data_IF_744027947461
#
_entry.id   IF_744027947461
#
_cell.length_a   1.000
_cell.length_b   1.000
_cell.length_c   1.000
_cell.angle_alpha   90.00
_cell.angle_beta   90.00
_cell.angle_gamma   90.00
#
_symmetry.space_group_name_H-M   'P 1'
#
loop_
_entity.id
_entity.type
_entity.pdbx_description
1 polymer ?
#
# COMPACT_ATOMS: atom_id res chain seq x y z
N UNK A 1 23.16 23.68 15.11
CA UNK A 1 24.03 23.41 13.35
C UNK A 1 23.66 24.14 12.59
N UNK A 2 23.89 25.76 12.63
CA UNK A 2 23.42 26.51 11.12
C UNK A 2 23.48 25.82 9.96
N UNK A 3 22.47 24.90 9.49
CA UNK A 3 22.87 24.19 8.03
C UNK A 3 22.67 25.55 7.16
N UNK A 4 24.07 25.67 6.16
CA UNK A 4 24.27 27.06 5.37
C UNK A 4 22.98 27.49 4.36
N UNK A 5 22.02 28.28 4.91
CA UNK A 5 21.14 28.37 3.99
C UNK A 5 21.46 28.79 2.55
N UNK A 6 20.75 28.61 1.50
CA UNK A 6 20.75 27.86 -0.04
C UNK A 6 20.80 28.88 -0.55
N UNK A 7 20.77 30.48 -0.16
CA UNK A 7 21.10 31.55 -0.99
C UNK A 7 21.85 31.36 -2.01
N UNK A 8 22.17 31.58 -2.80
CA UNK A 8 23.44 31.05 -3.87
C UNK A 8 23.46 33.23 -3.90
N UNK A 9 24.80 33.29 -3.48
CA UNK A 9 25.04 34.94 -3.66
C UNK A 9 25.20 35.38 -5.22
N UNK A 10 23.93 35.91 -6.47
CA UNK A 10 24.04 36.73 -7.71
C UNK A 10 25.80 36.65 -8.02
N UNK A 11 25.75 35.91 -9.28
CA UNK A 11 26.88 35.92 -10.10
C UNK A 11 27.73 36.99 -10.09
N UNK A 12 27.29 38.20 -9.97
CA UNK A 12 28.26 39.77 -10.43
C UNK A 12 28.88 40.09 -8.47
N UNK A 13 27.92 39.26 -7.65
CA UNK A 13 29.19 39.82 -6.34
C UNK A 13 29.73 38.87 -6.09
N UNK A 14 29.84 37.98 -6.64
CA UNK A 14 31.48 37.05 -6.42
C UNK A 14 32.26 37.63 -7.68
N UNK A 15 31.93 37.79 -8.50
CA UNK A 15 32.73 38.44 -9.51
C UNK A 15 33.21 39.62 -9.19
N UNK A 16 32.87 40.27 -8.65
CA UNK A 16 32.74 41.69 -7.55
C UNK A 16 34.37 41.11 -6.64
N UNK A 17 33.78 40.17 -5.57
CA UNK A 17 34.66 39.84 -4.69
C UNK A 17 35.92 39.06 -4.95
N UNK A 18 36.12 38.19 -6.38
CA UNK A 18 37.46 38.23 -6.24
C UNK A 18 38.20 38.93 -7.32
N UNK A 19 37.16 40.01 -7.42
CA UNK A 19 38.12 41.36 -8.34
C UNK A 19 38.49 40.65 -10.01
N UNK A 20 37.20 39.85 -10.02
CA UNK A 20 37.31 39.71 -12.11
C UNK A 20 36.35 40.63 -12.45
N UNK A 21 37.06 41.83 -12.66
CA UNK A 21 36.67 43.07 -13.46
C UNK A 21 37.22 42.94 -15.23
N UNK A 22 36.79 43.82 -15.79
CA UNK A 22 37.41 43.49 -16.96
C UNK A 22 39.01 43.72 -17.34
N UNK A 23 40.06 44.05 -16.79
CA UNK A 23 40.82 44.03 -16.71
C UNK A 23 41.55 42.89 -16.52
N UNK A 24 40.91 42.05 -15.53
CA UNK A 24 41.12 40.77 -15.08
C UNK A 24 40.85 39.88 -16.07
N UNK A 25 39.68 40.23 -16.58
CA UNK A 25 39.09 39.24 -17.82
C UNK A 25 39.66 39.45 -19.10
N UNK A 26 40.06 40.59 -19.25
CA UNK A 26 41.20 40.96 -20.31
C UNK A 26 42.25 40.12 -19.96
N UNK A 27 43.24 40.40 -18.98
CA UNK A 27 44.32 39.52 -18.99
C UNK A 27 44.26 37.95 -19.24
N UNK A 28 43.28 37.23 -18.26
CA UNK A 28 42.91 36.06 -18.64
C UNK A 28 42.81 35.47 -20.66
N UNK A 29 41.78 36.50 -21.27
CA UNK A 29 41.52 36.27 -22.68
C UNK A 29 42.94 36.22 -23.60
N UNK A 30 43.43 37.34 -22.88
CA UNK A 30 45.24 37.72 -23.87
C UNK A 30 45.93 36.77 -23.82
N UNK A 31 46.23 35.71 -22.37
CA UNK A 31 46.72 34.91 -21.99
C UNK A 31 46.17 33.21 -22.69
N UNK A 32 45.22 33.21 -23.14
CA UNK A 32 44.55 31.51 -23.62
C UNK A 32 45.23 31.16 -24.75
N UNK A 33 45.74 32.00 -25.60
CA UNK A 33 46.64 31.34 -26.48
C UNK A 33 48.07 30.51 -26.40
N UNK A 34 48.64 31.36 -24.76
CA UNK A 34 49.90 30.39 -24.35
C UNK A 34 49.57 29.75 -23.61
N UNK A 35 48.02 29.29 -22.81
CA UNK A 35 47.50 28.47 -21.77
C UNK A 35 47.08 27.66 -22.61
N UNK A 36 46.04 27.36 -23.44
CA UNK A 36 45.57 26.04 -23.33
C UNK A 36 46.66 24.76 -23.77
N UNK A 37 47.48 25.12 -24.78
CA UNK A 37 48.56 23.91 -25.49
C UNK A 37 49.12 23.10 -24.09
N UNK A 38 49.55 24.34 -22.97
CA UNK A 38 49.97 24.03 -21.62
C UNK A 38 48.86 22.78 -21.16
N UNK A 39 48.21 23.34 -20.72
CA UNK A 39 46.58 22.79 -20.48
C UNK A 39 46.02 21.48 -20.96
N UNK A 40 46.22 21.46 -22.50
CA UNK A 40 45.90 20.39 -22.91
C UNK A 40 47.15 19.38 -22.70
N UNK A 41 47.87 19.40 -22.49
CA UNK A 41 49.61 18.39 -22.03
C UNK A 41 49.33 18.14 -20.28
N UNK A 42 48.87 18.81 -19.98
CA UNK A 42 48.55 18.56 -18.05
C UNK A 42 47.32 18.13 -18.31
N UNK A 43 46.55 17.95 -19.25
CA UNK A 43 45.06 17.11 -19.14
C UNK A 43 45.50 15.85 -19.61
N UNK A 44 46.37 15.38 -20.76
CA UNK A 44 47.09 14.13 -21.20
C UNK A 44 47.53 13.55 -19.63
N UNK A 45 48.19 14.40 -18.92
CA UNK A 45 48.69 13.58 -17.91
C UNK A 45 47.74 13.23 -16.72
N UNK A 46 46.85 13.98 -16.29
CA UNK A 46 46.01 14.19 -15.54
C UNK A 46 45.28 12.79 -15.95
N UNK A 47 44.87 12.65 -17.12
CA UNK A 47 44.08 11.29 -17.77
C UNK A 47 44.77 10.26 -17.75
N UNK A 48 45.87 10.73 -17.65
CA UNK A 48 46.84 9.25 -17.42
C UNK A 48 47.12 8.72 -16.42
N UNK A 49 47.09 9.20 -15.29
CA UNK A 49 46.95 8.99 -13.92
C UNK A 49 45.74 8.64 -13.25
N UNK A 50 44.74 9.01 -13.13
CA UNK A 50 43.59 9.41 -12.73
C UNK A 50 42.77 7.54 -12.91
N UNK A 51 42.78 7.00 -14.23
CA UNK A 51 42.36 5.94 -14.33
C UNK A 51 43.32 4.77 -13.65
N UNK A 52 44.28 5.08 -13.45
CA UNK A 52 45.28 3.77 -12.38
C UNK A 52 44.93 4.21 -10.75
N UNK A 53 44.18 4.88 -10.51
CA UNK A 53 43.38 5.02 -8.84
C UNK A 53 42.61 3.88 -8.56
N UNK A 54 42.46 3.57 -7.65
CA UNK A 54 41.80 2.21 -7.25
C UNK A 54 40.19 2.94 -6.95
N UNK A 55 40.47 3.79 -6.34
CA UNK A 55 39.48 4.71 -5.89
C UNK A 55 38.52 5.48 -7.27
N UNK A 56 39.08 5.45 -8.75
CA UNK A 56 38.84 6.47 -9.60
C UNK A 56 38.12 5.39 -10.88
N UNK A 57 39.05 4.23 -10.80
CA UNK A 57 39.67 3.35 -11.70
C UNK A 57 37.81 3.04 -12.17
N UNK A 58 36.64 2.70 -11.48
CA UNK A 58 35.35 2.42 -11.92
C UNK A 58 34.58 3.01 -12.73
N UNK A 59 35.24 4.30 -12.11
CA UNK A 59 34.32 5.60 -13.35
C UNK A 59 34.82 5.76 -14.79
N UNK A 60 35.69 5.15 -14.79
CA UNK A 60 35.96 5.10 -16.53
C UNK A 60 35.64 4.06 -16.75
N UNK A 61 35.61 2.86 -16.27
CA UNK A 61 35.01 1.68 -16.80
C UNK A 61 33.85 1.41 -17.60
N UNK A 62 32.69 2.44 -16.80
CA UNK A 62 31.18 3.08 -17.12
C UNK A 62 31.24 4.28 -18.16
N UNK A 63 32.16 4.67 -18.48
CA UNK A 63 32.32 5.78 -19.33
C UNK A 63 32.53 5.67 -20.55
N UNK A 64 32.41 7.24 -21.19
CA UNK A 64 32.85 7.33 -22.33
C UNK A 64 34.58 7.12 -22.44
N UNK A 65 35.19 6.97 -23.78
CA UNK A 65 36.62 7.08 -23.97
C UNK A 65 36.90 8.21 -23.32
N UNK A 66 38.54 7.90 -22.38
CA UNK A 66 39.52 8.79 -21.93
C UNK A 66 39.89 10.42 -22.91
N UNK A 67 39.67 10.08 -23.98
CA UNK A 67 39.88 11.03 -25.25
C UNK A 67 38.57 11.96 -25.36
N UNK A 68 37.46 11.30 -25.27
CA UNK A 68 35.99 12.41 -25.16
C UNK A 68 36.00 13.14 -23.94
N UNK A 69 36.42 12.24 -22.89
CA UNK A 69 36.12 13.25 -21.66
C UNK A 69 37.06 14.55 -21.40
N UNK A 70 38.37 14.47 -22.33
CA UNK A 70 39.03 14.91 -22.31
C UNK A 70 39.34 16.57 -23.35
N UNK A 71 38.76 15.77 -24.05
CA UNK A 71 37.99 16.85 -25.74
C UNK A 71 36.55 17.85 -24.87
N UNK A 72 35.86 17.16 -23.79
CA UNK A 72 34.95 17.87 -23.33
C UNK A 72 35.58 19.11 -21.86
N UNK A 73 36.78 18.19 -21.27
CA UNK A 73 37.25 19.40 -20.52
C UNK A 73 37.97 20.55 -21.25
N UNK A 74 38.82 20.36 -22.07
CA UNK A 74 39.59 21.29 -22.91
C UNK A 74 38.22 22.58 -23.62
N UNK A 75 37.24 22.17 -24.25
CA UNK A 75 36.08 22.84 -24.73
C UNK A 75 35.81 24.07 -23.11
N UNK A 76 35.61 23.36 -22.38
CA UNK A 76 35.00 23.93 -21.09
C UNK A 76 36.04 24.92 -20.38
N UNK A 77 37.23 24.85 -20.52
CA UNK A 77 38.27 25.69 -20.21
C UNK A 77 38.77 26.06 -21.19
N UNK A 78 38.26 26.22 -22.55
CA UNK A 78 38.32 27.07 -23.46
C UNK A 78 37.09 28.59 -23.37
N UNK A 79 36.22 28.26 -22.92
CA UNK A 79 35.01 29.22 -22.72
C UNK A 79 35.45 29.41 -21.22
N UNK A 80 36.11 29.08 -19.90
CA UNK A 80 36.33 29.96 -19.21
C UNK A 80 37.59 30.74 -19.69
N UNK A 81 38.66 30.61 -20.04
CA UNK A 81 39.29 31.34 -20.62
C UNK A 81 39.61 32.06 -21.69
N UNK A 82 38.21 32.20 -22.55
CA UNK A 82 37.55 33.51 -22.91
C UNK A 82 37.17 34.73 -22.19
N UNK A 83 37.38 34.84 -21.05
CA UNK A 83 36.99 35.41 -19.55
C UNK A 83 35.85 36.64 -19.76
N UNK A 84 34.98 35.82 -20.94
CA UNK A 84 33.55 36.60 -21.32
C UNK A 84 32.61 36.35 -19.99
N UNK A 85 32.83 35.04 -19.44
CA UNK A 85 31.85 35.18 -17.78
C UNK A 85 30.34 34.92 -18.27
N UNK A 86 29.85 34.86 -19.20
CA UNK A 86 28.72 35.07 -20.23
C UNK A 86 28.01 33.67 -19.76
N UNK A 87 26.46 33.80 -20.43
CA UNK A 87 25.68 32.80 -20.40
C UNK A 87 26.25 31.36 -20.94
N UNK A 88 26.88 31.45 -21.63
CA UNK A 88 27.50 30.12 -22.62
C UNK A 88 28.46 29.60 -21.79
N UNK A 89 29.66 30.74 -20.90
CA UNK A 89 30.07 29.69 -19.93
C UNK A 89 29.49 29.54 -18.70
N UNK A 90 28.64 30.10 -18.10
CA UNK A 90 27.76 29.68 -16.93
C UNK A 90 26.90 28.23 -17.35
N UNK A 91 26.28 27.98 -19.10
CA UNK A 91 25.69 26.58 -19.60
C UNK A 91 26.77 25.55 -19.45
N UNK A 92 27.76 26.03 -19.78
CA UNK A 92 29.33 25.13 -19.70
C UNK A 92 29.37 24.12 -18.20
N UNK A 93 29.81 25.29 -17.29
CA UNK A 93 29.41 25.16 -16.00
C UNK A 93 28.58 23.82 -14.92
N UNK A 94 27.49 24.58 -15.71
CA UNK A 94 26.37 23.80 -15.11
C UNK A 94 26.52 22.27 -15.80
N UNK A 95 26.69 21.78 -16.86
CA UNK A 95 26.70 20.48 -17.68
C UNK A 95 27.76 20.14 -16.96
N UNK A 96 28.67 20.48 -16.62
CA UNK A 96 30.10 19.93 -15.70
C UNK A 96 29.51 19.12 -14.50
N UNK A 97 29.32 20.35 -13.82
CA UNK A 97 28.62 19.88 -12.42
C UNK A 97 27.54 18.45 -12.57
N UNK A 98 26.68 18.48 -13.24
CA UNK A 98 25.77 17.45 -13.67
C UNK A 98 26.51 16.62 -14.73
N UNK A 99 27.52 16.54 -15.41
CA UNK A 99 28.02 15.36 -15.69
C UNK A 99 28.57 14.56 -14.65
N UNK A 100 29.78 15.73 -13.60
CA UNK A 100 30.17 14.86 -12.67
C UNK A 100 28.91 13.88 -11.58
N UNK A 101 27.81 14.95 -10.98
CA UNK A 101 27.10 14.33 -10.44
C UNK A 101 26.59 12.57 -11.32
N UNK A 102 26.36 12.58 -12.13
CA UNK A 102 25.52 11.78 -13.19
C UNK A 102 26.61 10.45 -13.05
N UNK A 103 27.91 10.89 -12.79
CA UNK A 103 29.33 9.28 -12.33
C UNK A 103 29.25 9.04 -11.01
N UNK A 104 28.70 10.04 -10.50
CA UNK A 104 28.95 9.86 -8.53
C UNK A 104 29.85 10.14 -8.32
N UNK A 105 31.22 11.41 -8.99
CA UNK A 105 32.12 11.66 -8.57
C UNK A 105 32.15 11.92 -7.59
N UNK A 106 33.05 11.57 -6.15
CA UNK A 106 33.01 12.09 -5.27
C UNK A 106 33.97 13.80 -5.38
N UNK A 107 33.45 14.35 -4.22
CA UNK A 107 33.22 16.14 -3.99
C UNK A 107 34.87 16.27 -3.98
N UNK A 108 35.74 15.24 -2.98
CA UNK A 108 37.23 15.11 -2.72
C UNK A 108 37.98 15.59 -4.08
N UNK A 109 37.88 14.36 -4.70
CA UNK A 109 38.26 13.82 -6.06
C UNK A 109 38.45 15.16 -6.53
N UNK A 110 37.01 15.51 -6.88
CA UNK A 110 36.67 16.62 -8.00
C UNK A 110 37.31 17.81 -7.30
N UNK A 111 37.33 18.60 -6.19
CA UNK A 111 38.16 19.37 -5.87
C UNK A 111 39.81 19.14 -6.06
N UNK A 112 40.40 17.75 -5.70
CA UNK A 112 41.93 17.90 -5.53
C UNK A 112 41.85 17.53 -7.19
N UNK A 113 41.20 17.59 -7.85
CA UNK A 113 41.60 17.38 -9.47
C UNK A 113 41.74 18.40 -10.08
N UNK A 114 41.18 19.24 -9.36
CA UNK A 114 41.41 20.85 -9.86
C UNK A 114 41.98 21.68 -9.10
N UNK A 115 43.05 20.98 -7.78
CA UNK A 115 43.84 21.47 -7.34
C UNK A 115 44.85 20.99 -8.20
N UNK A 116 45.27 19.92 -8.92
CA UNK A 116 46.06 18.95 -9.20
C UNK A 116 46.52 20.25 -10.52
N UNK A 117 45.44 20.59 -11.25
CA UNK A 117 45.46 20.79 -13.09
C UNK A 117 46.00 22.27 -12.52
N UNK A 118 45.43 22.58 -11.37
CA UNK A 118 45.59 24.42 -11.23
C UNK A 118 46.94 24.17 -10.87
N UNK A 119 47.60 23.53 -9.86
CA UNK A 119 49.11 23.67 -9.39
C UNK A 119 49.76 23.16 -10.61
N UNK A 120 50.08 22.60 -11.46
CA UNK A 120 50.89 22.00 -12.70
C UNK A 120 50.79 23.48 -13.49
N UNK A 121 49.19 24.03 -13.66
CA UNK A 121 49.39 25.07 -14.90
C UNK A 121 50.23 26.29 -14.29
N UNK A 122 50.09 26.67 -12.47
CA UNK A 122 50.62 27.58 -11.98
C UNK A 122 52.38 27.38 -12.45
N UNK A 123 52.72 26.23 -11.48
CA UNK A 123 54.02 25.81 -11.83
C UNK A 123 54.74 25.96 -12.91
N UNK A 124 54.22 26.31 -14.02
CA UNK A 124 54.77 26.04 -15.68
C UNK A 124 54.64 27.76 -15.80
N UNK A 125 53.02 28.51 -15.83
CA UNK A 125 52.98 29.90 -15.78
C UNK A 125 54.35 30.33 -14.97
N UNK A 126 54.88 30.26 -13.63
CA UNK A 126 56.05 30.37 -12.86
C UNK A 126 57.52 30.11 -14.00
N UNK A 127 57.79 29.03 -14.14
CA UNK A 127 58.78 28.23 -14.86
C UNK A 127 58.98 28.37 -15.56
N UNK A 128 57.96 29.31 -16.37
CA UNK A 128 58.08 30.11 -18.00
C UNK A 128 59.51 29.78 -19.19
N UNK A 129 58.19 28.24 -19.56
CA UNK A 129 59.15 27.31 -20.58
C UNK A 129 58.56 28.68 -22.03
N UNK A 130 57.97 29.77 -21.65
CA UNK A 130 58.07 30.65 -22.68
C UNK A 130 58.99 31.56 -22.51
N UNK A 131 60.42 31.25 -23.78
CA UNK A 131 61.38 32.27 -23.14
C UNK A 131 61.44 33.91 -23.15
N UNK A 132 59.83 34.07 -22.41
CA UNK A 132 59.46 35.67 -23.17
C UNK A 132 59.54 36.33 -21.75
N UNK A 133 59.81 36.02 -20.33
CA UNK A 133 59.98 36.60 -18.86
C UNK A 133 60.35 36.73 -18.01
N UNK A 134 61.72 37.59 -18.03
CA UNK A 134 62.70 37.94 -17.26
C UNK A 134 62.93 39.30 -16.55
N UNK A 135 62.22 40.20 -16.76
CA UNK A 135 62.59 41.80 -16.20
C UNK A 135 61.23 42.18 -15.00
N UNK A 136 61.73 43.16 -14.12
CA UNK A 136 60.85 43.28 -12.84
C UNK A 136 59.19 43.52 -13.71
N UNK A 137 58.80 44.28 -14.79
CA UNK A 137 57.74 44.52 -14.92
C UNK A 137 56.92 43.17 -15.25
N UNK A 138 57.48 42.35 -15.91
CA UNK A 138 56.74 41.11 -16.15
C UNK A 138 56.77 39.97 -14.67
N UNK A 139 57.29 39.97 -13.82
CA UNK A 139 56.98 39.54 -12.03
C UNK A 139 55.53 39.77 -12.02
N UNK A 140 55.30 41.63 -11.86
CA UNK A 140 54.15 42.11 -11.45
C UNK A 140 53.08 41.50 -12.57
N UNK A 141 53.05 41.32 -13.91
CA UNK A 141 52.12 40.68 -14.53
C UNK A 141 52.20 38.83 -14.35
N UNK A 142 53.37 38.73 -14.19
CA UNK A 142 53.03 36.81 -13.83
C UNK A 142 52.25 37.47 -12.44
N UNK A 143 52.42 37.82 -11.60
CA UNK A 143 51.68 38.03 -10.33
C UNK A 143 50.14 38.07 -10.24
N UNK A 144 50.13 38.92 -11.92
CA UNK A 144 48.45 39.33 -11.90
C UNK A 144 47.52 38.14 -12.77
N UNK A 145 48.21 38.28 -13.64
CA UNK A 145 47.97 36.25 -14.29
C UNK A 145 47.80 35.18 -13.45
N UNK A 146 48.73 34.70 -12.17
CA UNK A 146 48.30 33.99 -10.89
C UNK A 146 47.36 34.05 -10.68
N UNK A 147 47.22 35.47 -10.14
CA UNK A 147 46.13 36.09 -9.57
C UNK A 147 44.45 35.70 -10.00
N UNK A 148 44.79 36.12 -11.54
CA UNK A 148 43.37 36.23 -12.38
C UNK A 148 43.25 33.99 -12.71
N UNK A 149 43.89 33.46 -13.00
CA UNK A 149 44.08 32.10 -12.90
C UNK A 149 43.35 31.30 -12.14
N UNK A 150 43.93 31.83 -10.77
CA UNK A 150 43.64 31.14 -9.35
C UNK A 150 42.16 31.33 -8.94
N UNK A 151 41.59 32.97 -9.41
CA UNK A 151 40.66 33.04 -8.91
C UNK A 151 39.08 32.47 -10.11
N UNK A 152 39.86 32.92 -11.39
CA UNK A 152 38.79 32.54 -12.39
C UNK A 152 37.93 30.35 -12.68
N UNK A 153 39.84 29.55 -12.00
CA UNK A 153 39.59 28.42 -11.67
C UNK A 153 38.73 27.98 -10.32
N UNK A 154 38.66 29.12 -8.95
CA UNK A 154 38.19 29.02 -8.27
C UNK A 154 36.72 28.79 -8.25
N UNK A 155 36.44 30.55 -9.06
CA UNK A 155 34.77 30.26 -9.26
C UNK A 155 34.64 29.08 -9.94
N UNK A 156 34.82 28.73 -11.23
CA UNK A 156 34.74 27.89 -11.95
C UNK A 156 34.33 26.44 -11.06
N UNK A 157 35.15 26.29 -10.36
CA UNK A 157 34.56 25.15 -9.29
C UNK A 157 33.72 25.33 -8.40
N UNK A 158 34.05 26.31 -7.78
CA UNK A 158 32.95 26.55 -6.66
C UNK A 158 31.38 26.94 -7.00
N UNK A 159 31.09 27.36 -8.89
CA UNK A 159 29.97 26.78 -9.47
C UNK A 159 29.19 25.64 -9.92
N UNK A 160 30.48 24.79 -10.34
CA UNK A 160 29.89 23.56 -10.51
C UNK A 160 29.80 22.72 -9.45
N UNK A 161 30.31 22.51 -8.29
CA UNK A 161 29.91 22.29 -7.04
C UNK A 161 28.89 22.45 -7.13
N UNK A 162 28.12 23.62 -6.85
CA UNK A 162 26.72 24.33 -6.67
C UNK A 162 25.75 23.66 -7.45
N UNK A 163 26.11 23.49 -9.20
CA UNK A 163 25.55 23.02 -10.16
C UNK A 163 24.92 21.05 -9.84
N UNK A 164 26.43 20.79 -9.11
CA UNK A 164 26.21 19.01 -8.85
C UNK A 164 25.28 19.68 -7.65
N UNK A 165 25.27 20.43 -6.58
CA UNK A 165 24.60 19.95 -5.12
C UNK A 165 22.89 20.49 -5.87
N UNK A 166 23.09 21.56 -6.11
CA UNK A 166 21.36 22.28 -6.78
C UNK A 166 20.56 21.57 -7.38
N UNK A 167 21.12 20.41 -8.58
CA UNK A 167 20.38 19.32 -9.18
C UNK A 167 20.13 18.08 -8.01
N UNK A 168 20.47 17.55 -7.26
CA UNK A 168 20.59 16.81 -6.25
C UNK A 168 19.49 17.31 -5.39
N UNK A 169 19.58 18.52 -4.82
CA UNK A 169 18.19 18.79 -3.97
C UNK A 169 16.91 19.04 -4.95
N UNK A 170 16.97 19.38 -5.68
CA UNK A 170 15.54 19.49 -6.46
C UNK A 170 15.15 18.34 -6.76
N UNK A 171 15.98 17.36 -7.02
CA UNK A 171 15.44 16.08 -7.18
C UNK A 171 15.31 14.98 -5.79
N UNK A 172 15.64 15.58 -4.75
CA UNK A 172 15.16 14.37 -3.52
C UNK A 172 14.00 15.67 -3.32
N UNK A 173 13.58 16.98 -3.53
CA UNK A 173 12.43 17.84 -3.34
C UNK A 173 11.04 17.15 -4.61
N UNK A 174 11.88 17.21 -5.48
CA UNK A 174 10.39 16.17 -6.19
C UNK A 174 9.94 15.08 -5.89
N UNK A 175 11.01 13.97 -5.35
CA UNK A 175 10.29 13.09 -4.87
C UNK A 175 9.94 13.24 -3.83
N UNK A 176 10.04 13.73 -2.60
CA UNK A 176 9.51 14.53 -1.56
C UNK A 176 7.86 14.87 -1.91
N UNK A 177 7.85 15.48 -2.88
CA UNK A 177 6.57 15.76 -3.33
C UNK A 177 6.09 15.10 -4.10
N UNK A 178 6.26 14.00 -4.30
CA UNK A 178 5.54 12.98 -5.14
C UNK A 178 5.06 11.54 -3.93
N UNK A 179 6.22 11.72 -3.44
CA UNK A 179 5.67 10.72 -1.69
C UNK A 179 4.46 11.40 -0.87
N UNK A 180 4.26 12.63 -1.00
CA UNK A 180 3.18 13.26 -0.46
C UNK A 180 2.34 13.17 -0.86
N UNK A 181 1.81 13.16 -2.42
CA UNK A 181 0.81 13.27 -3.53
C UNK A 181 0.19 11.52 -2.87
N UNK A 182 1.40 10.65 -3.51
CA UNK A 182 0.80 9.07 -3.01
C UNK A 182 0.48 9.26 -1.63
N UNK A 183 0.89 9.65 -0.85
CA UNK A 183 0.15 9.44 0.77
C UNK A 183 -1.15 9.73 0.81
N UNK A 184 -1.60 11.13 0.44
CA UNK A 184 -2.49 11.99 0.51
C UNK A 184 -3.69 11.04 -0.53
N UNK A 185 -3.44 10.41 -1.24
CA UNK A 185 -4.35 9.54 -1.90
C UNK A 185 -4.52 8.35 -1.74
N UNK A 186 -3.50 7.83 -1.29
CA UNK A 186 -3.91 6.17 0.15
C UNK A 186 -4.51 6.78 1.54
N UNK A 187 -4.59 7.72 1.86
CA UNK A 187 -5.49 8.56 2.97
C UNK A 187 -7.05 8.50 2.41
N UNK A 188 -7.04 9.53 1.20
CA UNK A 188 -8.31 9.22 0.97
C UNK A 188 -8.99 7.67 0.07
N UNK A 189 -8.18 7.07 -0.32
CA UNK A 189 -8.67 5.84 -0.66
C UNK A 189 -8.80 4.80 0.67
N UNK A 190 -8.39 5.02 1.82
CA UNK A 190 -8.54 4.24 2.78
C UNK A 190 -10.09 5.09 3.76
N UNK A 191 -9.59 6.46 3.81
CA UNK A 191 -11.05 7.16 4.00
C UNK A 191 -12.45 6.63 3.57
N UNK A 192 -12.44 6.32 2.48
CA UNK A 192 -13.33 6.44 1.47
C UNK A 192 -13.65 4.57 1.36
N UNK A 193 -12.61 3.91 1.90
CA UNK A 193 -12.86 2.29 2.10
C UNK A 193 -13.95 2.37 3.96
N UNK A 194 -12.80 3.22 4.52
CA UNK A 194 -13.87 2.77 6.21
C UNK A 194 -15.30 4.05 6.15
N UNK A 195 -15.85 4.60 4.97
CA UNK A 195 -16.95 5.34 4.81
C UNK A 195 -18.07 3.96 4.50
N UNK A 196 -17.47 3.25 3.38
CA UNK A 196 -18.07 2.07 2.82
C UNK A 196 -18.29 1.31 4.12
N UNK A 197 -17.52 0.64 4.47
CA UNK A 197 -17.67 -0.12 5.69
C UNK A 197 -17.98 0.28 6.86
N UNK A 198 -18.49 1.58 7.30
CA UNK A 198 -19.31 2.31 8.44
C UNK A 198 -20.82 2.40 7.51
N UNK A 199 -21.22 2.24 6.46
CA UNK A 199 -22.29 2.49 6.16
C UNK A 199 -22.93 0.74 5.69
N UNK A 200 -22.37 -0.05 5.29
CA UNK A 200 -22.18 -1.77 5.36
C UNK A 200 -22.24 -2.03 6.67
N UNK A 201 -21.79 -1.46 7.78
CA UNK A 201 -22.30 -2.02 9.61
C UNK A 201 -23.33 -1.49 9.88
N UNK A 202 -23.77 -0.32 9.01
CA UNK A 202 -24.85 0.46 9.73
C UNK A 202 -26.34 -0.26 9.11
N UNK A 203 -26.03 -1.00 7.79
CA UNK A 203 -27.22 -1.84 7.15
C UNK A 203 -27.44 -3.03 7.88
N UNK A 204 -25.97 -3.36 8.12
CA UNK A 204 -26.05 -4.65 8.95
C UNK A 204 -26.74 -4.16 10.35
N UNK A 205 -26.84 -3.65 10.99
CA UNK A 205 -27.40 -3.10 12.50
C UNK A 205 -28.18 -2.77 12.12
N UNK A 206 -29.29 -2.45 11.33
CA UNK A 206 -30.41 -1.94 10.91
C UNK A 206 -31.34 -3.09 11.02
N UNK A 207 -30.65 -4.35 9.88
CA UNK A 207 -31.50 -5.28 9.57
C UNK A 207 -31.28 -6.65 11.07
N UNK A 208 -30.07 -6.35 12.22
CA UNK A 208 -30.45 -7.05 12.98
C UNK A 208 -31.35 -6.57 14.05
N UNK A 209 -31.84 -5.64 14.14
CA UNK A 209 -32.72 -4.42 14.88
C UNK A 209 -34.79 -5.11 13.85
N UNK A 210 -34.18 -5.26 12.54
CA UNK A 210 -35.31 -5.91 12.11
C UNK A 210 -35.62 -7.55 12.68
N UNK A 211 -34.50 -7.89 12.65
CA UNK A 211 -34.55 -9.88 12.65
C UNK A 211 -34.95 -9.63 14.12
N UNK A 212 -34.43 -8.97 15.02
CA UNK A 212 -34.60 -8.98 16.91
C UNK A 212 -36.45 -8.70 17.05
N UNK A 213 -37.03 -7.56 15.99
CA UNK A 213 -38.38 -7.56 16.28
C UNK A 213 -39.30 -8.92 15.71
N UNK A 214 -38.73 -9.48 14.79
CA UNK A 214 -39.06 -10.36 13.77
C UNK A 214 -39.19 -11.41 15.25
N UNK A 215 -38.56 -11.59 15.56
CA UNK A 215 -37.95 -12.78 16.81
C UNK A 215 -39.41 -12.81 18.07
N UNK A 216 -39.56 -11.62 18.22
CA UNK A 216 -40.23 -11.08 18.90
C UNK A 216 -41.88 -10.98 19.66
N UNK A 217 -41.98 -10.56 17.88
CA UNK A 217 -43.62 -11.19 17.43
C UNK A 217 -43.53 -12.66 17.41
N UNK A 218 -42.85 -13.42 16.77
CA UNK A 218 -43.25 -14.96 16.78
C UNK A 218 -43.31 -15.66 17.77
N UNK A 219 -41.71 -15.32 19.17
CA UNK A 219 -41.90 -15.28 20.24
C UNK A 219 -43.71 -15.06 21.06
N UNK A 220 -43.88 -13.74 20.30
CA UNK A 220 -45.43 -13.73 21.45
C UNK A 220 -46.90 -14.27 20.73
N UNK A 221 -46.59 -14.71 19.45
CA UNK A 221 -47.27 -15.69 18.74
C UNK A 221 -47.48 -17.40 19.29
N UNK A 222 -46.33 -17.54 19.33
CA UNK A 222 -45.92 -18.86 20.09
C UNK A 222 -46.38 -19.12 21.33
N UNK A 223 -46.19 -18.08 22.27
CA UNK A 223 -47.40 -17.73 23.60
C UNK A 223 -48.16 -18.12 23.24
N UNK A 224 -48.97 -17.07 22.96
CA UNK A 224 -50.62 -17.58 22.54
C UNK A 224 -51.07 -18.39 21.88
N UNK A 225 -50.24 -19.40 21.06
CA UNK A 225 -50.75 -20.51 20.24
C UNK A 225 -50.44 -21.73 21.47
N UNK A 226 -49.59 -21.77 22.49
CA UNK A 226 -49.32 -22.79 23.57
C UNK A 226 -49.94 -22.38 24.57
N UNK A 227 -51.08 -21.27 24.56
CA UNK A 227 -52.24 -20.97 25.74
C UNK A 227 -52.98 -21.55 25.32
N UNK A 228 -53.28 -21.66 23.83
CA UNK A 228 -54.74 -22.31 23.23
C UNK A 228 -54.61 -23.74 22.93
N UNK A 229 -53.73 -24.15 23.02
CA UNK A 229 -52.78 -26.02 22.44
C UNK A 229 -53.21 -26.43 24.77
N UNK A 230 -52.68 -25.56 25.21
CA UNK A 230 -53.20 -25.49 27.00
C UNK A 230 -54.34 -25.72 27.20
N UNK A 231 -55.59 -24.19 26.61
CA UNK A 231 -56.82 -25.08 26.70
C UNK A 231 -57.53 -26.16 26.06
N UNK A 232 -57.34 -26.48 24.80
CA UNK A 232 -57.48 -27.32 24.02
C UNK A 232 -57.29 -28.59 25.23
N UNK A 233 -56.24 -29.01 25.37
CA UNK A 233 -55.48 -30.28 26.08
C UNK A 233 -57.03 -30.33 27.53
N UNK A 234 -57.15 -29.04 28.34
CA UNK A 234 -58.20 -28.64 29.42
C UNK A 234 -59.29 -29.52 28.97
N UNK A 235 -59.87 -29.05 28.01
CA UNK A 235 -61.54 -29.66 27.52
C UNK A 235 -61.28 -30.72 26.91
N UNK A 236 -59.74 -31.37 26.65
CA UNK A 236 -59.78 -32.71 25.99
C UNK A 236 -60.07 -33.86 27.34
N UNK A 237 -59.38 -33.87 28.42
CA UNK A 237 -59.24 -34.21 29.75
C UNK A 237 -60.70 -34.18 30.35
N UNK A 238 -61.70 -32.66 30.10
CA UNK A 238 -62.74 -32.74 30.80
C UNK A 238 -63.71 -33.69 30.00
N UNK A 239 -63.69 -33.52 29.03
CA UNK A 239 -64.13 -34.56 27.79
C UNK A 239 -64.11 -36.01 28.15
N UNK A 240 -63.07 -36.30 28.63
CA UNK A 240 -62.21 -37.93 28.77
C UNK A 240 -62.49 -38.21 30.16
N UNK A 241 -62.74 -37.33 31.14
CA UNK A 241 -63.37 -38.00 32.84
C UNK A 241 -64.58 -38.02 32.78
N UNK A 242 -65.31 -37.09 31.77
CA UNK A 242 -67.03 -37.46 31.59
C UNK A 242 -67.45 -38.64 31.11
N UNK A 243 -66.25 -39.28 29.54
CA UNK A 243 -66.22 -40.35 29.34
C UNK A 243 -66.16 -41.09 30.41
N UNK A 244 -65.35 -41.39 30.92
CA UNK A 244 -65.02 -42.51 32.00
C UNK A 244 -66.12 -42.86 32.96
N UNK A 245 -66.37 -41.64 33.86
CA UNK A 245 -67.64 -41.36 34.27
C UNK A 245 -69.34 -42.38 33.66
N UNK A 246 -69.01 -41.86 32.34
CA UNK A 246 -70.26 -42.60 31.65
C UNK A 246 -69.58 -43.94 31.41
N UNK A 247 -68.96 -44.46 31.13
CA UNK A 247 -68.56 -45.73 30.97
C UNK A 247 -68.59 -46.52 32.46
N UNK A 248 -67.77 -46.08 32.98
CA UNK A 248 -68.67 -46.40 34.86
C UNK A 248 -69.97 -46.51 34.89
N UNK A 249 -70.88 -46.16 34.65
CA UNK A 249 -72.36 -45.71 34.86
C UNK A 249 -72.87 -46.71 33.91
N UNK A 250 -72.38 -46.96 32.32
CA UNK A 250 -72.52 -48.25 31.51
C UNK A 250 -72.52 -49.37 32.24
N UNK A 251 -71.53 -49.64 32.94
CA UNK A 251 -70.79 -50.86 33.56
C UNK A 251 -71.65 -51.48 34.22
N UNK A 252 -71.93 -50.14 35.49
CA UNK A 252 -72.93 -50.52 36.84
C UNK A 252 -74.70 -50.82 35.76
N UNK A 253 -74.79 -50.39 34.88
CA UNK A 253 -76.31 -50.64 34.34
C UNK A 253 -76.33 -51.97 33.39
N UNK A 254 -74.95 -52.57 32.82
CA UNK A 254 -75.21 -53.06 32.02
C UNK A 254 -74.69 -54.62 33.34
N UNK A 255 -74.30 -54.09 34.26
CA UNK A 255 -74.16 -55.47 35.57
C UNK A 255 -75.26 -55.63 36.16
N UNK A 256 -76.28 -54.59 36.55
CA UNK A 256 -77.64 -54.66 36.84
C UNK A 256 -78.44 -55.54 36.23
N UNK A 257 -78.58 -55.00 34.84
CA UNK A 257 -79.21 -55.55 34.06
C UNK A 257 -78.81 -57.20 33.41
N UNK A 258 -77.89 -57.98 33.57
CA UNK A 258 -77.16 -59.14 33.39
C UNK A 258 -77.64 -59.96 35.34
N UNK A 259 -77.87 -59.22 36.71
CA UNK A 259 -78.01 -59.79 37.11
C UNK A 259 -79.80 -59.87 37.41
N UNK A 260 -80.69 -58.72 37.10
CA UNK A 260 -81.99 -58.83 36.73
C UNK A 260 -82.12 -60.09 36.04
N UNK A 261 -81.55 -60.33 34.66
CA UNK A 261 -81.72 -61.06 33.65
C UNK A 261 -81.58 -62.98 34.18
N UNK A 262 -80.30 -62.86 35.27
CA UNK A 262 -79.74 -63.90 35.66
C UNK A 262 -80.89 -64.05 36.73
N UNK A 263 -81.47 -63.20 37.79
CA UNK A 263 -82.59 -63.25 39.04
C UNK A 263 -84.23 -64.00 37.91
N UNK A 264 -84.77 -63.67 36.84
CA UNK A 264 -85.23 -64.08 36.13
C UNK A 264 -85.46 -65.25 35.34
N UNK A 265 -84.00 -65.76 34.71
CA UNK A 265 -83.56 -66.86 34.44
C UNK A 265 -84.13 -68.04 35.77
N UNK A 266 -83.26 -67.78 36.57
CA UNK A 266 -83.75 -68.61 38.05
C UNK A 266 -85.19 -68.42 38.63
N UNK A 267 -85.74 -67.64 38.44
CA UNK A 267 -87.36 -67.72 38.40
C UNK A 267 -88.13 -68.31 37.69
N UNK A 268 -87.92 -68.02 36.74
CA UNK A 268 -88.05 -69.05 35.33
C UNK A 268 -87.68 -70.98 35.62
N UNK A 269 -86.40 -70.90 36.11
CA UNK A 269 -86.46 -71.76 36.32
C UNK A 269 -86.93 -72.48 37.27
N UNK A 270 -87.21 -71.68 38.39
CA UNK A 270 -88.34 -71.94 40.08
C UNK A 270 -89.81 -72.60 39.44
N UNK A 271 -90.32 -71.48 38.73
CA UNK A 271 -91.21 -72.06 38.03
C UNK A 271 -91.27 -73.53 37.77
N UNK A 272 -90.29 -73.93 36.89
CA UNK A 272 -90.52 -75.24 36.59
C UNK A 272 -90.02 -76.58 37.43
N UNK A 273 -90.18 -76.39 38.93
CA UNK A 273 -90.36 -77.52 39.89
C UNK A 273 -91.34 -77.29 40.40
N UNK A 274 -92.62 -76.65 40.61
CA UNK A 274 -94.06 -77.03 41.06
C UNK A 274 -95.13 -76.77 39.78
N UNK A 275 -95.48 -77.62 38.90
CA UNK A 275 -95.91 -78.53 38.33
C UNK A 275 -95.63 -79.59 37.28
N UNK A 276 -95.68 -80.85 37.39
CA UNK A 276 -95.78 -81.90 36.79
C UNK A 276 -96.55 -81.52 35.65
N UNK A 277 -95.92 -82.13 34.40
CA UNK A 277 -96.42 -82.32 32.99
C UNK A 277 -96.20 -82.53 31.92
N UNK A 278 -95.29 -83.44 31.70
CA UNK A 278 -95.18 -84.27 30.03
C UNK A 278 -95.52 -83.26 29.20
N UNK A 279 -94.38 -83.30 27.88
CA UNK A 279 -94.80 -82.91 26.54
C UNK A 279 -93.42 -82.44 26.27
N UNK A 280 -92.44 -83.47 25.12
CA UNK A 280 -90.78 -82.82 24.32
C UNK A 280 -91.41 -83.50 23.02
N UNK A 281 -91.22 -83.10 22.17
CA UNK A 281 -90.80 -81.31 20.86
C UNK A 281 -90.81 -82.35 19.36
N UNK A 282 -91.12 -81.04 19.27
CA UNK A 282 -89.27 -81.06 17.97
C UNK A 282 -89.08 -79.85 17.65
N UNK A 283 -87.44 -79.09 17.91
CA UNK A 283 -86.37 -79.88 16.35
C UNK A 283 -86.62 -78.04 15.86
N UNK A 284 -85.74 -77.03 16.10
CA UNK A 284 -84.19 -77.14 15.70
C UNK A 284 -83.30 -76.68 14.56
N UNK A 285 -83.07 -75.30 14.46
CA UNK A 285 -81.48 -75.26 13.37
C UNK A 285 -81.16 -73.70 13.26
N UNK A 286 -80.12 -73.71 13.97
CA UNK A 286 -79.16 -73.30 14.04
C UNK A 286 -78.67 -72.38 12.11
N UNK A 287 -77.88 -71.41 12.39
CA UNK A 287 -77.00 -71.12 11.26
C UNK A 287 -76.19 -69.75 12.13
N UNK A 288 -75.24 -69.17 12.18
CA UNK A 288 -73.64 -69.50 12.73
C UNK A 288 -72.84 -68.85 11.58
N UNK A 289 -71.63 -68.31 11.31
CA UNK A 289 -70.94 -67.87 10.27
C UNK A 289 -71.21 -66.88 9.77
N UNK A 290 -70.28 -65.47 9.58
CA UNK A 290 -68.45 -65.31 9.76
C UNK A 290 -67.98 -64.07 9.47
N UNK A 291 -67.25 -63.68 10.43
CA UNK A 291 -65.54 -63.13 9.87
C UNK A 291 -66.06 -62.78 8.68
N UNK A 292 -64.89 -61.47 8.66
CA UNK A 292 -63.48 -61.65 7.35
C UNK A 292 -63.63 -59.96 7.72
N UNK A 293 -62.16 -59.54 8.64
CA UNK A 293 -61.31 -58.59 8.49
C UNK A 293 -60.11 -58.94 7.08
N UNK A 294 -59.55 -58.24 6.09
CA UNK A 294 -58.55 -58.17 6.08
C UNK A 294 -57.30 -56.75 6.58
N UNK A 295 -56.03 -56.48 6.73
CA UNK A 295 -55.35 -55.56 7.04
C UNK A 295 -54.79 -55.27 5.82
N UNK A 296 -53.52 -53.97 6.06
CA UNK A 296 -53.03 -53.26 5.29
C UNK A 296 -52.11 -53.36 4.23
N UNK A 297 -51.73 -52.10 3.45
CA UNK A 297 -50.15 -52.37 2.73
C UNK A 297 -50.19 -51.39 1.83
N UNK A 298 -49.17 -50.45 2.31
CA UNK A 298 -48.04 -49.26 2.05
C UNK A 298 -47.71 -49.28 0.36
N UNK A 299 -46.95 -49.00 0.03
CA UNK A 299 -46.76 -46.94 0.05
C UNK A 299 -46.11 -47.23 -1.68
N UNK A 300 -46.02 -45.94 -2.22
CA UNK A 300 -44.84 -45.03 -2.84
C UNK A 300 -44.79 -44.22 -3.45
N UNK A 301 -43.88 -42.54 -3.79
CA UNK A 301 -43.21 -41.94 -4.17
C UNK A 301 -43.81 -41.57 -5.51
N UNK A 302 -44.04 -40.80 -6.25
CA UNK A 302 -42.77 -39.47 -6.98
C UNK A 302 -43.54 -38.27 -7.11
N UNK A 303 -42.76 -37.14 -6.57
CA UNK A 303 -42.30 -36.01 -7.93
C UNK A 303 -41.50 -35.09 -6.55
#
# INVERSE_FOLDING_TARGET
MKMWTQTSAPWGAILDYLEIDEDTAALVRSSKAAIMPVLADILDEFYRRTPQRPELAPLFARASTVDAVKAAQIRHWDLLFDGAFDGSYRASVVRIGTAHQAIDLPIEWYVSSHAFVLGELLDRVIRGDARVFQTKTRRTERARLVKALTGSALLDMAFAIAAHTGEAVRGQRAEAERMVENIDRQVADTVDTVTAFTAALADSARSMTDAAAAVDRDTDAAAAAANSVLASAQTVAAAAEELHASIAEISVQVGGAASTSREAVARMRGRGTSSGGWGRPPRRSDRSCRSSAPSPRRPTFWR
#
